data_IF_088300997315
#
_entry.id   IF_088300997315
#
_cell.length_a   1.000
_cell.length_b   1.000
_cell.length_c   1.000
_cell.angle_alpha   90.00
_cell.angle_beta   90.00
_cell.angle_gamma   90.00
#
_symmetry.space_group_name_H-M   'P 1'
#
loop_
_entity.id
_entity.type
_entity.pdbx_description
1 polymer ?
#
# COMPACT_ATOMS: atom_id res chain seq x y z
N UNK A 1 58.77 -32.90 13.92
CA UNK A 1 58.22 -31.97 14.95
C UNK A 1 57.15 -30.73 14.29
N UNK A 2 58.03 -29.90 13.93
CA UNK A 2 57.77 -28.41 13.42
C UNK A 2 56.84 -28.54 12.41
N UNK A 3 57.51 -29.52 11.53
CA UNK A 3 56.15 -29.39 10.21
C UNK A 3 54.90 -29.63 10.34
N UNK A 4 54.70 -30.52 11.17
CA UNK A 4 53.22 -31.06 11.01
C UNK A 4 52.53 -30.37 12.58
N UNK A 5 53.21 -29.41 13.30
CA UNK A 5 52.39 -28.41 13.96
C UNK A 5 52.13 -27.05 12.65
N UNK A 6 52.58 -27.00 11.81
CA UNK A 6 52.43 -25.79 10.78
C UNK A 6 51.10 -26.61 10.11
N UNK A 7 51.11 -28.11 9.95
CA UNK A 7 50.53 -28.16 9.08
C UNK A 7 49.04 -28.33 9.45
N UNK A 8 48.65 -29.05 10.88
CA UNK A 8 48.02 -28.57 11.63
C UNK A 8 47.18 -27.72 12.03
N UNK A 9 48.18 -26.30 12.23
CA UNK A 9 47.01 -24.63 11.93
C UNK A 9 46.79 -24.08 10.92
N UNK A 10 47.00 -24.90 9.41
CA UNK A 10 46.42 -24.19 8.52
C UNK A 10 45.71 -24.92 8.28
N UNK A 11 44.60 -25.92 8.46
CA UNK A 11 43.77 -26.61 8.53
C UNK A 11 42.74 -26.26 9.43
N UNK A 12 42.78 -25.91 10.27
CA UNK A 12 41.50 -25.04 11.59
C UNK A 12 41.57 -23.77 11.02
N UNK A 13 41.77 -23.00 10.05
CA UNK A 13 41.75 -21.72 9.78
C UNK A 13 41.13 -20.89 8.40
N UNK A 14 40.39 -22.18 8.46
CA UNK A 14 39.52 -22.63 7.17
C UNK A 14 37.83 -22.28 7.14
N UNK A 15 37.23 -22.19 8.62
CA UNK A 15 36.21 -21.83 8.32
C UNK A 15 35.56 -20.33 8.58
N UNK A 16 35.73 -20.14 7.13
CA UNK A 16 35.13 -19.02 6.69
C UNK A 16 33.20 -19.35 6.65
N UNK A 17 32.53 -19.09 7.67
CA UNK A 17 31.35 -19.13 7.83
C UNK A 17 30.74 -18.36 6.68
N UNK A 18 30.60 -19.16 5.52
CA UNK A 18 30.01 -18.76 4.48
C UNK A 18 28.46 -18.53 4.41
N UNK A 19 27.99 -18.37 5.66
CA UNK A 19 25.79 -18.55 5.70
C UNK A 19 25.90 -18.12 4.47
N UNK A 20 24.89 -18.37 3.69
CA UNK A 20 23.66 -17.85 3.15
C UNK A 20 22.70 -16.97 3.91
N UNK A 21 22.80 -15.71 3.87
CA UNK A 21 21.94 -14.36 4.62
C UNK A 21 20.87 -14.59 4.11
N UNK A 22 19.77 -14.94 4.69
CA UNK A 22 18.26 -15.35 4.02
C UNK A 22 18.40 -13.38 4.48
N UNK A 23 18.00 -13.29 3.21
CA UNK A 23 17.50 -12.03 3.67
C UNK A 23 15.97 -11.92 3.80
N UNK A 24 15.38 -11.27 5.07
CA UNK A 24 13.70 -11.22 5.57
C UNK A 24 13.55 -10.42 3.90
N UNK A 25 12.53 -11.08 2.89
CA UNK A 25 12.38 -10.26 1.58
C UNK A 25 10.99 -9.59 2.23
N UNK A 26 11.16 -8.41 2.23
CA UNK A 26 10.18 -7.43 2.88
C UNK A 26 9.58 -7.73 1.85
N UNK A 27 7.79 -7.96 2.63
CA UNK A 27 6.47 -7.95 1.52
C UNK A 27 6.58 -7.03 1.10
N UNK A 28 6.44 -6.82 -0.31
CA UNK A 28 5.76 -5.53 -0.99
C UNK A 28 4.24 -5.50 -0.66
N UNK A 29 3.60 -4.86 -0.09
CA UNK A 29 1.99 -4.64 0.34
C UNK A 29 1.79 -3.91 -1.19
N UNK A 30 0.41 -4.75 -1.87
CA UNK A 30 -0.30 -3.51 -3.04
C UNK A 30 -1.25 -3.18 -1.86
N UNK A 31 -1.43 -1.76 -1.58
CA UNK A 31 -2.11 -0.78 -1.52
C UNK A 31 -3.65 -0.82 -2.12
N UNK A 32 -3.35 -0.72 -3.71
CA UNK A 32 -4.44 -0.41 -4.48
C UNK A 32 -3.32 -0.10 -6.00
N UNK A 33 -4.15 -0.60 -6.76
CA UNK A 33 -3.81 -1.01 -8.79
C UNK A 33 -5.25 -0.47 -9.48
N UNK A 34 -5.19 0.41 -10.54
CA UNK A 34 -5.88 0.53 -11.10
C UNK A 34 -5.13 1.06 -12.59
N UNK A 35 -5.34 0.01 -13.90
CA UNK A 35 -4.79 -0.38 -14.75
C UNK A 35 -3.29 -0.52 -14.63
N UNK A 36 -2.31 0.65 -14.92
CA UNK A 36 -1.09 0.43 -15.30
C UNK A 36 -0.59 1.59 -14.06
N UNK A 37 -1.07 1.57 -13.25
CA UNK A 37 -0.67 3.00 -12.36
C UNK A 37 -1.21 2.16 -10.58
N UNK A 38 -0.33 1.95 -9.88
CA UNK A 38 -0.56 1.04 -8.62
C UNK A 38 0.88 1.58 -7.45
N UNK A 39 -0.26 1.76 -6.32
CA UNK A 39 0.29 2.22 -5.35
C UNK A 39 1.14 0.95 -4.11
N UNK A 40 2.03 1.03 -3.92
CA UNK A 40 2.93 -0.35 -3.01
C UNK A 40 3.46 0.11 -1.80
N UNK A 41 3.46 -0.05 -0.69
CA UNK A 41 4.04 -0.34 0.80
C UNK A 41 5.15 -1.12 0.52
N UNK A 42 6.28 -0.58 1.04
CA UNK A 42 7.29 -2.01 1.85
C UNK A 42 8.33 -0.74 2.65
N UNK A 43 7.93 -1.41 4.10
CA UNK A 43 8.23 -0.66 5.33
C UNK A 43 7.56 0.67 5.47
N UNK A 44 8.42 1.70 5.68
CA UNK A 44 7.81 2.39 5.78
C UNK A 44 7.91 3.86 4.36
N UNK A 45 8.53 3.14 3.56
CA UNK A 45 8.08 3.45 2.00
C UNK A 45 7.21 3.10 1.20
N UNK A 46 6.28 4.53 0.79
CA UNK A 46 5.47 4.49 -0.37
C UNK A 46 5.77 4.49 -2.06
N UNK A 47 5.69 3.74 -2.58
CA UNK A 47 5.65 3.60 -3.90
C UNK A 47 4.89 3.86 -5.11
N UNK A 48 4.47 5.02 -6.21
CA UNK A 48 3.56 4.70 -6.88
C UNK A 48 4.68 4.18 -8.17
N UNK A 49 4.13 3.38 -8.79
CA UNK A 49 4.36 2.81 -10.18
C UNK A 49 3.75 3.20 -11.13
N UNK A 50 3.73 3.70 -12.06
CA UNK A 50 2.92 3.57 -13.79
C UNK A 50 4.19 3.38 -14.75
N UNK A 51 3.06 3.44 -15.86
CA UNK A 51 3.72 2.91 -17.43
C UNK A 51 3.79 4.24 -18.05
N UNK A 52 4.88 4.27 -18.44
CA UNK A 52 5.33 5.53 -19.26
C UNK A 52 4.45 5.62 -20.59
N UNK A 53 3.86 6.40 -20.42
CA UNK A 53 3.05 7.20 -21.75
C UNK A 53 4.32 8.01 -22.95
N UNK A 54 5.59 8.71 -22.36
CA UNK A 54 6.04 9.68 -22.80
C UNK A 54 7.50 8.26 -23.51
N UNK A 55 7.02 7.02 -23.62
CA UNK A 55 8.42 6.03 -24.54
C UNK A 55 7.61 5.77 -25.35
N UNK A 56 8.36 5.15 -26.48
CA UNK A 56 7.26 4.42 -27.50
C UNK A 56 7.53 3.07 -27.17
N UNK A 57 8.03 2.67 -26.19
CA UNK A 57 7.88 1.80 -25.40
C UNK A 57 6.75 1.11 -24.53
N UNK A 58 5.44 0.91 -25.01
CA UNK A 58 4.29 0.95 -23.69
C UNK A 58 4.67 -0.37 -22.83
N UNK A 59 5.97 -0.55 -22.57
CA UNK A 59 5.98 -1.81 -21.60
C UNK A 59 7.14 -1.29 -20.49
N UNK A 60 7.29 0.57 -21.04
CA UNK A 60 8.72 1.11 -20.13
C UNK A 60 7.38 1.32 -18.80
N UNK A 61 7.95 0.80 -17.51
CA UNK A 61 7.34 1.17 -16.34
C UNK A 61 8.01 2.22 -15.72
N UNK A 62 7.73 3.31 -15.14
CA UNK A 62 8.34 3.97 -14.38
C UNK A 62 7.89 3.84 -12.55
N UNK A 63 8.42 4.35 -11.48
CA UNK A 63 8.48 4.65 -10.56
C UNK A 63 8.90 6.00 -9.11
N UNK A 64 8.24 6.31 -8.89
CA UNK A 64 8.63 7.35 -7.63
C UNK A 64 8.26 7.05 -6.21
N UNK A 65 9.31 6.93 -5.28
CA UNK A 65 9.40 6.49 -3.89
C UNK A 65 9.07 7.75 -2.95
N UNK A 66 8.57 7.70 -1.72
CA UNK A 66 9.07 8.70 -0.87
C UNK A 66 8.34 7.94 0.47
N UNK A 67 8.97 8.61 1.96
CA UNK A 67 8.75 7.90 3.16
C UNK A 67 7.56 8.78 3.77
N UNK A 68 6.11 8.05 4.12
CA UNK A 68 5.43 8.52 5.11
C UNK A 68 5.62 9.21 6.04
N UNK A 69 5.90 10.07 6.60
CA UNK A 69 6.87 10.86 8.08
C UNK A 69 5.68 11.44 8.64
N UNK A 70 4.63 12.61 7.89
CA UNK A 70 3.90 13.61 8.06
C UNK A 70 2.41 13.02 8.25
N UNK A 71 1.94 11.89 7.45
CA UNK A 71 0.94 11.48 6.51
C UNK A 71 1.00 11.75 5.26
N UNK A 72 2.19 11.75 4.52
CA UNK A 72 2.28 12.65 3.45
C UNK A 72 1.32 11.87 2.36
N UNK A 73 1.15 10.63 2.43
CA UNK A 73 0.31 9.60 1.49
C UNK A 73 -0.58 10.34 1.41
N UNK A 74 -1.71 10.55 3.00
CA UNK A 74 -2.57 11.06 2.92
C UNK A 74 -2.62 12.41 2.56
N UNK A 75 -1.64 13.19 2.34
CA UNK A 75 -1.40 14.43 2.52
C UNK A 75 -1.20 14.67 0.58
N UNK A 76 -1.26 13.88 0.09
CA UNK A 76 -1.23 13.42 -1.16
C UNK A 76 -2.03 12.89 -1.84
N UNK A 77 -2.50 11.66 -1.42
CA UNK A 77 -4.11 11.57 -2.17
C UNK A 77 -5.17 12.76 -1.42
N UNK A 78 -5.26 13.81 -0.83
CA UNK A 78 -6.52 14.83 -0.49
C UNK A 78 -6.12 16.16 -1.50
N UNK A 79 -4.04 16.38 -1.77
CA UNK A 79 -4.11 17.37 -2.59
C UNK A 79 -4.44 16.97 -3.69
N UNK A 80 -4.31 15.48 -4.42
CA UNK A 80 -4.83 15.02 -5.73
C UNK A 80 -6.50 15.34 -5.95
N UNK A 81 -7.35 14.99 -4.63
CA UNK A 81 -8.44 14.89 -4.73
C UNK A 81 -9.23 16.49 -4.94
N UNK A 82 -8.47 17.49 -3.76
CA UNK A 82 -8.81 18.63 -4.06
C UNK A 82 -8.75 19.16 -5.14
N UNK A 83 -7.41 18.96 -6.34
CA UNK A 83 -7.09 19.50 -7.37
C UNK A 83 -8.76 19.06 -9.27
N UNK A 84 -9.35 18.15 -8.09
CA UNK A 84 -10.55 17.70 -9.19
C UNK A 84 -11.88 18.56 -8.89
N UNK A 85 -11.79 19.12 -7.55
CA UNK A 85 -12.95 20.03 -6.96
C UNK A 85 -12.71 21.29 -7.90
N UNK A 86 -11.59 21.99 -7.07
CA UNK A 86 -10.85 23.04 -7.53
C UNK A 86 -9.69 22.82 -8.81
N UNK A 87 -9.62 22.71 -10.06
CA UNK A 87 -8.61 22.28 -10.85
C UNK A 87 -7.71 23.96 -10.76
N UNK A 88 -6.70 23.53 -10.14
CA UNK A 88 -5.72 24.36 -10.25
C UNK A 88 -5.44 25.18 -12.16
N UNK A 89 -5.20 26.06 -11.68
CA UNK A 89 -4.20 27.07 -13.33
C UNK A 89 -3.07 26.43 -14.49
N UNK A 90 -2.48 25.83 -13.02
CA UNK A 90 -0.99 25.13 -13.54
C UNK A 90 -0.74 24.02 -12.60
N UNK A 91 0.33 23.45 -12.81
CA UNK A 91 0.64 22.22 -12.03
C UNK A 91 1.52 22.27 -11.12
N UNK A 92 0.55 21.18 -10.08
CA UNK A 92 0.98 21.47 -8.48
C UNK A 92 2.74 20.25 -8.64
N UNK A 93 3.78 21.13 -8.73
CA UNK A 93 5.13 20.25 -8.04
C UNK A 93 5.03 20.10 -7.03
N UNK A 94 5.46 19.32 -6.73
CA UNK A 94 6.23 17.96 -5.79
C UNK A 94 7.77 17.96 -5.95
N UNK A 95 8.13 18.56 -5.08
CA UNK A 95 9.79 18.22 -4.35
C UNK A 95 9.62 16.56 -3.89
N UNK A 96 10.75 14.99 -4.62
CA UNK A 96 11.00 14.46 -3.94
C UNK A 96 12.39 14.16 -3.76
N UNK A 97 12.84 13.58 -2.81
CA UNK A 97 14.09 13.74 -2.68
C UNK A 97 15.43 12.86 -4.01
N UNK A 98 14.93 11.87 -4.85
CA UNK A 98 15.46 11.98 -5.75
C UNK A 98 14.39 12.25 -7.26
N UNK A 99 13.62 12.83 -6.90
CA UNK A 99 12.97 12.86 -8.18
C UNK A 99 11.70 14.35 -8.16
N UNK A 100 11.24 15.15 -9.16
CA UNK A 100 10.41 16.14 -9.56
C UNK A 100 8.96 15.06 -9.86
N UNK A 101 7.90 15.81 -8.97
CA UNK A 101 6.36 15.26 -9.69
C UNK A 101 5.88 16.67 -9.97
N UNK A 102 5.74 16.39 -10.82
CA UNK A 102 4.23 17.68 -11.46
C UNK A 102 2.74 16.78 -11.35
N UNK A 103 1.78 17.24 -10.62
CA UNK A 103 0.22 16.62 -10.85
C UNK A 103 0.08 17.91 -12.21
N UNK A 104 -0.28 17.20 -13.39
CA UNK A 104 -0.93 17.71 -14.54
C UNK A 104 -2.51 17.79 -14.44
N UNK A 105 -3.54 18.63 -14.07
CA UNK A 105 -4.98 18.67 -14.17
C UNK A 105 -5.25 19.10 -15.70
N UNK A 106 -6.28 18.31 -16.14
CA UNK A 106 -6.79 18.74 -17.07
C UNK A 106 -8.33 18.39 -17.33
N UNK A 107 -8.89 18.88 -18.27
CA UNK A 107 -10.55 18.14 -18.24
C UNK A 107 -10.77 16.94 -19.88
N UNK A 108 -10.99 16.00 -19.46
CA UNK A 108 -11.07 15.08 -20.47
C UNK A 108 -12.61 14.81 -20.49
N UNK A 109 -13.34 15.04 -21.76
CA UNK A 109 -14.83 14.95 -21.46
C UNK A 109 -15.52 15.19 -20.52
N UNK A 110 -15.22 16.36 -20.32
CA UNK A 110 -15.95 17.34 -19.31
C UNK A 110 -16.00 16.26 -17.46
N UNK A 111 -15.09 15.78 -17.53
CA UNK A 111 -14.42 14.95 -16.51
C UNK A 111 -13.08 15.39 -16.22
N UNK A 112 -12.72 16.11 -14.57
CA UNK A 112 -11.58 16.69 -13.88
C UNK A 112 -10.91 15.05 -14.27
N UNK A 113 -9.53 15.23 -14.68
CA UNK A 113 -8.86 14.71 -14.58
C UNK A 113 -7.53 14.20 -14.42
N UNK A 114 -5.94 13.95 -13.77
CA UNK A 114 -4.69 14.19 -13.32
C UNK A 114 -3.80 13.08 -14.09
N UNK A 115 -2.88 13.83 -14.29
CA UNK A 115 -1.67 12.69 -14.65
C UNK A 115 -0.60 12.90 -14.28
N UNK A 116 0.60 11.89 -13.62
CA UNK A 116 1.58 12.25 -12.99
C UNK A 116 2.81 12.83 -14.04
N UNK A 117 3.43 13.65 -13.65
CA UNK A 117 4.56 13.85 -14.69
C UNK A 117 5.88 13.55 -13.92
N UNK A 118 6.57 12.70 -13.99
CA UNK A 118 7.98 12.45 -13.09
C UNK A 118 9.30 13.45 -13.92
N UNK A 119 9.86 13.71 -13.51
CA UNK A 119 11.15 14.14 -13.91
C UNK A 119 12.11 13.80 -13.38
N UNK A 120 12.68 12.67 -13.94
CA UNK A 120 13.75 11.44 -13.08
C UNK A 120 14.56 11.95 -12.52
N UNK A 121 15.26 11.68 -11.81
CA UNK A 121 16.64 12.25 -10.97
C UNK A 121 16.68 13.52 -11.23
N UNK A 122 15.51 14.04 -10.92
CA UNK A 122 15.72 16.15 -11.04
C UNK A 122 16.01 16.43 -12.27
N UNK A 123 15.92 15.56 -13.40
CA UNK A 123 16.41 15.90 -14.79
C UNK A 123 15.47 16.49 -15.63
N UNK A 124 15.28 17.22 -16.01
CA UNK A 124 14.19 17.60 -16.94
C UNK A 124 14.12 17.10 -18.51
N UNK A 125 15.53 16.48 -18.76
CA UNK A 125 15.52 15.93 -20.10
C UNK A 125 14.64 14.08 -19.70
N UNK A 126 14.64 13.53 -18.71
CA UNK A 126 13.99 12.29 -18.57
C UNK A 126 12.67 12.64 -18.18
N UNK A 127 11.90 12.72 -18.53
CA UNK A 127 10.25 12.78 -18.08
C UNK A 127 9.87 11.54 -18.81
N UNK A 128 8.85 11.32 -17.32
CA UNK A 128 7.79 10.29 -17.67
C UNK A 128 6.48 10.47 -17.19
N UNK A 129 5.45 9.97 -18.49
CA UNK A 129 3.98 10.46 -17.99
C UNK A 129 3.63 9.76 -17.71
N UNK A 130 2.62 9.28 -16.67
CA UNK A 130 1.18 8.66 -16.38
C UNK A 130 0.15 8.86 -17.59
N UNK A 131 -0.15 7.69 -17.29
CA UNK A 131 -2.33 7.47 -17.77
C UNK A 131 -2.78 8.90 -17.13
N UNK A 132 -4.06 9.60 -17.87
CA UNK A 132 -4.84 10.21 -17.10
C UNK A 132 -5.57 9.52 -16.11
N UNK A 133 -6.05 9.91 -14.65
CA UNK A 133 -6.89 9.47 -13.57
C UNK A 133 -7.92 9.76 -13.17
N UNK A 134 -9.07 9.51 -12.97
CA UNK A 134 -10.23 10.57 -12.69
C UNK A 134 -10.44 10.05 -11.18
N UNK A 135 -10.88 10.59 -10.23
CA UNK A 135 -10.88 10.41 -8.88
C UNK A 135 -11.26 9.35 -8.37
N UNK A 136 -12.66 8.41 -9.00
CA UNK A 136 -12.66 6.99 -8.82
C UNK A 136 -11.49 6.01 -8.59
N UNK A 137 -10.78 6.79 -9.88
CA UNK A 137 -9.15 5.42 -10.31
C UNK A 137 -8.24 6.08 -8.72
N UNK A 138 -8.11 7.67 -8.68
CA UNK A 138 -7.03 7.63 -7.22
C UNK A 138 -8.03 6.52 -6.03
N UNK A 139 -9.04 7.14 -5.81
CA UNK A 139 -9.47 6.48 -4.93
C UNK A 139 -9.43 4.68 -4.57
N UNK A 140 -9.14 4.34 -5.78
CA UNK A 140 -8.98 2.73 -5.62
C UNK A 140 -7.45 2.27 -5.72
N UNK A 141 -6.53 3.34 -5.97
CA UNK A 141 -5.20 2.87 -6.06
C UNK A 141 -4.53 3.37 -4.54
N UNK A 142 -5.38 4.77 -3.91
CA UNK A 142 -4.76 4.56 -2.95
C UNK A 142 -5.81 3.61 -1.53
N UNK A 143 -6.47 2.91 -2.21
CA UNK A 143 -6.59 1.76 -1.25
C UNK A 143 -8.40 2.30 -0.84
N UNK A 144 -8.49 3.64 -0.82
CA UNK A 144 -9.98 4.21 0.06
C UNK A 144 -11.12 3.52 -0.56
N UNK A 145 -11.51 2.64 -1.61
CA UNK A 145 -12.38 1.94 -2.30
C UNK A 145 -12.42 0.24 -1.20
N UNK A 146 -10.75 0.63 -1.14
CA UNK A 146 -10.93 -1.61 -0.35
C UNK A 146 -10.69 -1.66 0.90
N UNK A 147 -10.55 -0.36 1.52
CA UNK A 147 -10.49 -0.23 3.10
C UNK A 147 -8.78 -0.85 3.39
N UNK A 148 -7.74 -0.87 2.73
CA UNK A 148 -6.48 -0.60 2.42
C UNK A 148 -6.00 0.84 3.01
N UNK A 149 -6.72 1.80 2.76
CA UNK A 149 -5.98 2.76 3.49
C UNK A 149 -6.16 3.04 4.56
N UNK A 150 -6.00 2.23 6.07
CA UNK A 150 -5.50 1.55 7.01
C UNK A 150 -4.32 1.25 7.59
N UNK A 151 -2.99 0.85 6.36
CA UNK A 151 -2.02 0.66 6.19
C UNK A 151 -1.05 1.85 5.88
N UNK A 152 -1.65 3.21 5.97
CA UNK A 152 -1.20 4.15 5.78
C UNK A 152 -1.72 5.52 7.04
N UNK A 153 -2.44 5.15 7.72
CA UNK A 153 -3.56 6.03 8.22
C UNK A 153 -3.03 6.20 9.58
N UNK A 154 -2.08 5.31 9.38
CA UNK A 154 -1.43 5.26 11.04
C UNK A 154 0.00 5.77 10.48
N UNK A 155 0.60 6.52 11.90
CA UNK A 155 1.60 7.47 11.69
C UNK A 155 2.45 6.46 12.03
N UNK A 156 4.38 6.02 11.66
CA UNK A 156 4.69 4.53 11.84
C UNK A 156 5.07 5.28 13.27
N UNK A 157 4.76 4.03 13.85
CA UNK A 157 5.05 4.03 15.84
C UNK A 157 6.21 3.55 15.67
N UNK A 158 7.20 4.56 16.52
CA UNK A 158 8.61 4.14 16.30
C UNK A 158 8.32 2.56 17.19
N UNK A 159 9.61 1.70 16.79
CA UNK A 159 9.27 0.37 17.69
C UNK A 159 9.55 0.07 19.76
N UNK A 160 8.57 -0.19 20.37
CA UNK A 160 8.53 -0.16 21.50
C UNK A 160 8.90 -2.07 21.69
N UNK A 161 10.12 -2.37 21.98
CA UNK A 161 10.23 -3.92 22.39
C UNK A 161 9.87 -3.85 23.82
N UNK A 162 9.55 -5.28 23.33
CA UNK A 162 8.75 -6.02 25.04
C UNK A 162 7.62 -5.83 25.35
N UNK A 163 6.49 -6.55 25.48
CA UNK A 163 6.44 -7.77 26.52
C UNK A 163 5.97 -8.77 26.19
N UNK A 164 6.28 -9.98 27.10
CA UNK A 164 5.37 -11.36 26.72
C UNK A 164 4.04 -11.90 26.98
N UNK A 165 3.35 -12.76 26.20
CA UNK A 165 2.43 -13.35 26.82
C UNK A 165 1.99 -13.88 28.40
N UNK A 166 0.80 -13.91 28.49
CA UNK A 166 0.58 -15.50 27.93
C UNK A 166 -1.53 -15.88 27.49
N UNK A 167 -1.52 -16.46 27.04
CA UNK A 167 -2.53 -17.28 26.68
C UNK A 167 -3.14 -18.25 28.22
N UNK A 168 -4.87 -18.16 28.22
CA UNK A 168 -5.45 -19.74 28.24
C UNK A 168 -6.73 -19.73 28.50
N UNK A 169 -6.50 -20.71 27.16
CA UNK A 169 -7.55 -21.66 27.32
C UNK A 169 -9.37 -21.61 28.39
N UNK A 170 -9.87 -22.33 26.95
CA UNK A 170 -11.39 -22.62 26.61
C UNK A 170 -12.05 -23.66 28.35
N UNK A 171 -13.29 -23.54 28.69
CA UNK A 171 -14.27 -24.66 29.22
C UNK A 171 -15.91 -24.48 28.92
N UNK A 172 -16.30 -25.03 28.46
CA UNK A 172 -17.86 -25.39 28.24
C UNK A 172 -18.94 -26.23 29.19
N UNK A 173 -20.43 -25.32 28.87
CA UNK A 173 -21.60 -25.96 29.15
C UNK A 173 -21.77 -26.68 30.66
N UNK A 174 -22.86 -26.51 32.03
CA UNK A 174 -23.93 -26.99 31.60
C UNK A 174 -25.23 -26.47 31.97
N UNK A 175 -26.56 -26.44 31.08
CA UNK A 175 -28.27 -27.41 31.37
C UNK A 175 -28.76 -26.87 32.55
N UNK A 176 -30.35 -26.40 32.31
CA UNK A 176 -31.77 -27.07 32.76
C UNK A 176 -32.83 -26.60 32.65
N UNK A 177 -33.48 -26.10 31.42
CA UNK A 177 -34.51 -27.07 30.94
C UNK A 177 -36.10 -26.88 32.18
N UNK A 178 -37.08 -26.34 30.89
CA UNK A 178 -38.61 -27.30 30.68
C UNK A 178 -39.53 -26.40 30.45
N UNK A 179 -40.41 -26.80 29.32
CA UNK A 179 -41.69 -26.70 28.74
C UNK A 179 -42.34 -27.74 29.23
N UNK A 180 -43.99 -26.70 29.15
CA UNK A 180 -44.88 -27.36 28.24
C UNK A 180 -45.57 -26.34 27.47
N UNK A 181 -46.61 -26.13 26.22
CA UNK A 181 -48.02 -25.81 26.13
C UNK A 181 -48.89 -26.93 26.39
N UNK A 182 -50.06 -26.92 25.89
CA UNK A 182 -50.83 -26.22 24.87
C UNK A 182 -52.22 -25.65 24.71
N UNK A 183 -52.86 -25.38 23.65
CA UNK A 183 -54.49 -25.16 23.66
C UNK A 183 -54.63 -23.98 24.15
N UNK A 184 -56.20 -22.70 23.29
CA UNK A 184 -56.95 -23.22 21.83
C UNK A 184 -57.96 -21.85 21.53
N UNK A 185 -58.01 -21.77 20.51
CA UNK A 185 -59.30 -20.98 20.01
C UNK A 185 -58.68 -19.85 19.09
N UNK A 186 -60.00 -19.33 18.30
CA UNK A 186 -61.13 -19.83 17.56
C UNK A 186 -61.21 -19.42 16.59
N UNK A 187 -61.57 -19.31 15.14
CA UNK A 187 -62.27 -18.99 13.84
C UNK A 187 -62.81 -17.34 14.19
N UNK A 188 -62.83 -16.94 13.19
CA UNK A 188 -63.59 -17.34 11.62
C UNK A 188 -63.68 -15.78 10.88
N UNK A 189 -62.97 -16.16 9.43
CA UNK A 189 -63.85 -15.67 7.89
C UNK A 189 -64.41 -14.53 7.24
N UNK A 190 -63.93 -14.49 6.11
CA UNK A 190 -64.32 -13.71 5.20
C UNK A 190 -65.04 -12.52 4.94
N UNK A 191 -64.01 -11.65 3.91
CA UNK A 191 -64.66 -11.21 2.37
C UNK A 191 -65.83 -10.63 1.94
N UNK A 192 -65.66 -9.44 1.58
CA UNK A 192 -65.91 -8.71 0.52
C UNK A 192 -65.68 -6.92 0.43
N UNK A 193 -64.99 -6.79 -0.58
CA UNK A 193 -65.81 -6.10 -1.74
C UNK A 193 -64.65 -5.90 -3.12
#
# INVERSE_FOLDING_TARGET
MRKIILLLTCLFGISVFSQIKVLKNETLVEIGKDNSVGLYKKQDKFTINYQDLNTANLNTFRSFSFLNLNGDVEGLYKLITDGFIDTPIGNITLELPNDIIELHYEKNYGQPTVQFIQFINKNRKYVGKSQFLNKKQIDKIFGKSTGKSSLYDRPATVNNVHTVKPATTSTATTTAAAAPAPASGTKTKKSKK
#
